data_IF_997458273048
#
_entry.id   IF_997458273048
#
_cell.length_a   1.000
_cell.length_b   1.000
_cell.length_c   1.000
_cell.angle_alpha   90.00
_cell.angle_beta   90.00
_cell.angle_gamma   90.00
#
_symmetry.space_group_name_H-M   'P 1'
#
loop_
_entity.id
_entity.type
_entity.pdbx_description
1 polymer ?
#
# COMPACT_ATOMS: atom_id res chain seq x y z
N UNK A 1 -27.18 26.32 -19.64
CA UNK A 1 -25.53 26.22 -18.64
C UNK A 1 -24.49 25.77 -18.91
N UNK A 2 -23.03 26.35 -18.69
CA UNK A 2 -22.11 26.18 -18.53
C UNK A 2 -21.76 24.89 -17.85
N UNK A 3 -21.36 24.12 -18.82
CA UNK A 3 -20.40 22.80 -18.01
C UNK A 3 -19.24 23.13 -17.15
N UNK A 4 -18.92 22.80 -16.36
CA UNK A 4 -17.81 23.32 -15.81
C UNK A 4 -17.15 21.89 -16.40
N UNK A 5 -16.01 21.79 -17.32
CA UNK A 5 -15.20 21.16 -18.27
C UNK A 5 -14.52 19.71 -17.58
N UNK A 6 -14.82 19.25 -16.25
CA UNK A 6 -14.46 18.34 -15.26
C UNK A 6 -15.81 17.30 -15.21
N UNK A 7 -16.65 17.35 -15.96
CA UNK A 7 -17.60 15.84 -15.79
C UNK A 7 -17.63 14.72 -16.89
N UNK A 8 -18.17 13.59 -16.91
CA UNK A 8 -18.00 12.68 -17.68
C UNK A 8 -19.53 12.20 -18.22
N UNK A 9 -19.51 11.40 -19.46
CA UNK A 9 -20.88 10.75 -19.42
C UNK A 9 -20.65 9.33 -19.06
N UNK A 10 -21.56 9.23 -18.73
CA UNK A 10 -21.72 7.60 -17.55
C UNK A 10 -23.18 7.26 -18.26
N UNK A 11 -22.80 5.85 -18.33
CA UNK A 11 -23.86 5.04 -18.52
C UNK A 11 -25.15 4.96 -17.51
N UNK A 12 -26.23 4.37 -17.53
CA UNK A 12 -27.22 4.21 -16.01
C UNK A 12 -26.78 3.43 -15.31
N UNK A 13 -25.83 2.05 -15.65
CA UNK A 13 -25.22 1.08 -15.10
C UNK A 13 -23.85 1.70 -14.15
N UNK A 14 -23.44 2.24 -15.00
CA UNK A 14 -22.16 2.68 -14.62
C UNK A 14 -22.53 4.03 -13.17
N UNK A 15 -23.26 4.81 -13.86
CA UNK A 15 -23.64 5.80 -12.59
C UNK A 15 -24.68 5.05 -11.40
N UNK A 16 -25.30 4.52 -11.59
CA UNK A 16 -25.49 3.52 -10.27
C UNK A 16 -24.67 3.29 -9.35
N UNK A 17 -23.67 2.77 -10.31
CA UNK A 17 -22.42 1.96 -9.37
C UNK A 17 -21.27 3.35 -8.90
N UNK A 18 -21.22 4.52 -9.50
CA UNK A 18 -20.50 5.83 -9.03
C UNK A 18 -21.21 6.48 -7.95
N UNK A 19 -22.46 6.85 -7.87
CA UNK A 19 -23.47 7.22 -7.15
C UNK A 19 -24.41 6.43 -5.75
N UNK A 20 -23.71 5.06 -5.96
CA UNK A 20 -24.26 4.05 -4.85
C UNK A 20 -25.68 4.52 -4.47
N UNK A 21 -26.60 4.59 -5.90
CA UNK A 21 -27.97 4.65 -5.49
C UNK A 21 -29.37 3.42 -6.18
N UNK A 22 -30.42 3.30 -5.63
CA UNK A 22 -31.28 2.81 -6.82
C UNK A 22 -31.67 3.12 -8.01
N UNK A 23 -31.50 1.91 -9.08
CA UNK A 23 -32.22 2.81 -10.42
C UNK A 23 -33.89 3.62 -10.00
N UNK A 24 -34.34 3.68 -9.63
CA UNK A 24 -35.24 4.34 -8.99
C UNK A 24 -35.00 5.48 -8.93
N UNK A 25 -34.45 5.48 -7.64
CA UNK A 25 -33.86 7.35 -7.36
C UNK A 25 -33.11 8.17 -8.39
N UNK A 26 -32.32 7.48 -9.02
CA UNK A 26 -31.39 7.94 -10.63
C UNK A 26 -32.88 7.96 -10.86
N UNK A 27 -33.69 7.41 -11.54
CA UNK A 27 -34.89 8.13 -12.63
C UNK A 27 -35.72 9.13 -12.06
N UNK A 28 -35.87 9.41 -10.31
CA UNK A 28 -36.82 10.44 -10.08
C UNK A 28 -36.09 11.62 -9.74
N UNK A 29 -34.40 11.54 -9.94
CA UNK A 29 -33.53 12.85 -9.79
C UNK A 29 -33.65 13.06 -11.77
N UNK A 30 -33.37 12.53 -12.26
CA UNK A 30 -33.81 12.91 -13.82
C UNK A 30 -35.04 13.23 -14.09
N UNK A 31 -36.30 12.56 -13.40
CA UNK A 31 -37.49 13.90 -13.38
C UNK A 31 -37.68 15.30 -12.83
N UNK A 32 -36.57 15.12 -12.09
CA UNK A 32 -36.84 16.34 -11.12
C UNK A 32 -36.09 17.36 -11.94
N UNK A 33 -35.15 16.91 -13.10
CA UNK A 33 -34.22 17.91 -13.96
C UNK A 33 -33.01 18.66 -13.10
N UNK A 34 -32.79 17.62 -11.97
CA UNK A 34 -31.67 17.70 -11.09
C UNK A 34 -30.24 17.15 -11.98
N UNK A 35 -30.65 16.34 -12.97
CA UNK A 35 -29.48 15.84 -13.71
C UNK A 35 -29.35 15.70 -14.71
N UNK A 36 -28.35 16.44 -16.09
CA UNK A 36 -28.56 16.47 -17.47
C UNK A 36 -28.32 15.11 -18.26
N UNK A 37 -29.39 14.74 -18.54
CA UNK A 37 -29.01 13.54 -19.63
C UNK A 37 -29.50 13.72 -21.06
N UNK A 38 -28.70 12.65 -21.60
CA UNK A 38 -28.36 12.82 -23.15
C UNK A 38 -28.83 11.24 -23.73
N UNK A 39 -30.17 11.56 -24.44
CA UNK A 39 -30.37 10.29 -25.22
C UNK A 39 -29.51 10.05 -26.63
N UNK A 40 -28.97 8.97 -27.06
CA UNK A 40 -28.13 8.26 -28.08
C UNK A 40 -28.69 7.16 -28.63
N UNK A 41 -29.47 6.81 -29.28
CA UNK A 41 -30.57 5.50 -29.78
C UNK A 41 -31.15 5.61 -28.68
N UNK A 42 -30.61 4.11 -28.54
CA UNK A 42 -32.13 3.67 -27.59
C UNK A 42 -31.10 3.55 -26.34
N UNK A 43 -30.08 3.93 -25.92
CA UNK A 43 -29.44 3.88 -24.83
C UNK A 43 -29.58 5.57 -24.50
N UNK A 44 -29.19 5.68 -23.00
CA UNK A 44 -29.73 6.74 -21.97
C UNK A 44 -28.30 7.43 -21.67
N UNK A 45 -27.23 8.18 -21.41
CA UNK A 45 -26.02 8.48 -20.62
C UNK A 45 -26.68 9.86 -19.55
N UNK A 46 -25.74 9.60 -18.50
CA UNK A 46 -26.08 10.83 -17.81
C UNK A 46 -24.73 11.50 -16.92
N UNK A 47 -24.55 12.84 -17.61
CA UNK A 47 -23.24 13.85 -17.32
C UNK A 47 -22.88 13.93 -15.79
N UNK A 48 -22.37 13.40 -15.08
CA UNK A 48 -21.65 13.45 -13.55
C UNK A 48 -20.91 14.32 -13.58
N UNK A 49 -20.69 15.52 -13.10
CA UNK A 49 -19.69 16.63 -12.36
C UNK A 49 -18.84 15.32 -11.45
N UNK A 50 -17.42 15.71 -11.37
CA UNK A 50 -16.89 14.83 -10.30
C UNK A 50 -16.77 15.36 -9.01
N UNK A 51 -17.63 16.72 -8.87
CA UNK A 51 -17.86 17.35 -7.50
C UNK A 51 -18.94 16.23 -6.97
N UNK A 52 -20.01 15.98 -7.64
CA UNK A 52 -21.05 15.21 -7.21
C UNK A 52 -20.26 13.84 -6.57
N UNK A 53 -19.49 13.33 -7.37
CA UNK A 53 -19.33 11.71 -6.76
C UNK A 53 -18.16 11.81 -5.58
N UNK A 54 -17.62 12.98 -4.70
CA UNK A 54 -16.48 13.23 -4.08
C UNK A 54 -18.03 13.87 -2.71
N UNK A 55 -19.19 14.32 -3.42
CA UNK A 55 -20.01 14.14 -2.09
C UNK A 55 -20.53 12.96 -1.56
N UNK A 56 -20.60 12.27 -2.91
CA UNK A 56 -21.54 10.93 -2.26
C UNK A 56 -20.73 10.34 -1.20
N UNK A 57 -19.23 10.61 -1.37
CA UNK A 57 -18.49 9.98 -0.21
C UNK A 57 -18.30 10.73 1.37
N UNK A 58 -18.82 11.80 1.21
CA UNK A 58 -18.98 12.16 2.58
C UNK A 58 -19.89 11.60 3.50
N UNK A 59 -20.83 10.82 3.55
CA UNK A 59 -20.62 9.57 4.14
C UNK A 59 -19.91 8.80 5.00
N UNK A 60 -18.99 9.76 5.72
CA UNK A 60 -17.53 8.71 6.56
C UNK A 60 -18.57 8.71 7.51
N UNK A 61 -19.11 7.06 7.83
CA UNK A 61 -19.66 6.95 9.00
C UNK A 61 -18.48 6.44 10.13
N UNK A 62 -18.22 7.51 11.43
CA UNK A 62 -17.84 7.42 12.30
C UNK A 62 -16.79 5.91 12.29
N UNK A 63 -17.42 4.90 12.33
CA UNK A 63 -17.35 3.66 12.19
C UNK A 63 -16.15 3.30 11.20
N UNK A 64 -15.90 4.09 10.09
CA UNK A 64 -15.03 4.03 9.28
C UNK A 64 -13.80 4.70 9.30
N UNK A 65 -14.00 5.98 10.24
CA UNK A 65 -12.73 6.54 10.63
C UNK A 65 -12.01 5.87 11.82
N UNK A 66 -12.40 5.19 12.82
CA UNK A 66 -12.55 4.11 13.85
C UNK A 66 -11.22 2.96 12.93
N UNK A 67 -11.94 2.36 11.99
CA UNK A 67 -11.04 1.47 11.46
C UNK A 67 -10.07 1.99 10.88
N UNK A 68 -10.29 3.15 9.80
CA UNK A 68 -8.78 3.60 9.43
C UNK A 68 -7.69 3.94 10.22
N UNK A 69 -8.11 4.87 11.53
CA UNK A 69 -7.15 4.66 12.93
C UNK A 69 -6.55 3.83 13.51
N UNK A 70 -7.73 2.43 13.42
CA UNK A 70 -6.74 1.14 13.97
C UNK A 70 -5.91 0.28 12.62
N UNK A 71 -6.16 0.76 11.64
CA UNK A 71 -5.25 0.33 10.54
C UNK A 71 -4.36 0.87 10.46
N UNK A 72 -4.32 2.57 10.53
CA UNK A 72 -2.41 3.45 10.99
C UNK A 72 -1.73 3.06 12.10
N UNK A 73 -2.71 2.66 13.29
CA UNK A 73 -1.56 1.81 14.45
C UNK A 73 -1.20 0.83 14.39
N UNK A 74 -1.89 0.04 13.13
CA UNK A 74 -1.33 -1.49 13.05
C UNK A 74 -0.27 -1.39 12.32
N UNK A 75 -0.19 -0.35 10.81
CA UNK A 75 0.90 -0.16 10.31
C UNK A 75 1.75 0.49 10.78
N UNK A 76 1.45 1.66 11.63
CA UNK A 76 3.11 2.00 12.73
C UNK A 76 3.58 1.06 13.34
N UNK A 77 2.94 0.12 14.17
CA UNK A 77 3.67 -1.45 14.75
C UNK A 77 4.38 -1.84 14.10
N UNK A 78 3.83 -2.39 12.90
CA UNK A 78 4.29 -2.92 12.09
C UNK A 78 5.71 -2.53 11.42
N UNK A 79 5.41 -1.15 10.91
CA UNK A 79 7.24 -0.71 10.41
C UNK A 79 7.96 -0.46 11.96
N UNK A 80 7.51 -0.25 13.20
CA UNK A 80 8.76 -0.05 14.09
C UNK A 80 9.22 -1.77 14.43
N UNK A 81 8.15 -2.69 14.05
CA UNK A 81 8.77 -3.86 14.57
C UNK A 81 9.33 -4.64 13.82
N UNK A 82 9.35 -4.25 11.85
CA UNK A 82 10.77 -4.25 11.01
C UNK A 82 11.72 -3.42 11.85
N UNK A 83 11.93 -2.12 12.40
CA UNK A 83 12.99 -1.75 12.14
C UNK A 83 13.62 -2.32 13.35
N UNK A 84 12.92 -2.55 14.03
CA UNK A 84 13.84 -3.27 15.23
C UNK A 84 14.37 -4.51 14.85
N UNK A 85 13.55 -5.86 13.93
CA UNK A 85 14.08 -6.82 13.55
C UNK A 85 15.45 -6.81 12.49
N UNK A 86 15.66 -5.46 11.97
CA UNK A 86 16.38 -5.33 11.13
C UNK A 86 17.45 -5.00 11.55
N UNK A 87 17.35 -4.49 12.96
CA UNK A 87 18.56 -4.11 13.74
C UNK A 87 19.06 -5.26 14.37
N UNK A 88 18.47 -5.81 14.86
CA UNK A 88 18.84 -7.14 15.21
C UNK A 88 19.93 -7.98 14.89
N UNK A 89 19.02 -8.28 13.27
CA UNK A 89 19.66 -8.80 12.24
C UNK A 89 20.90 -8.76 11.85
N UNK A 90 21.21 -6.99 11.86
CA UNK A 90 22.19 -6.61 11.56
C UNK A 90 23.72 -6.39 12.40
N UNK A 91 22.79 -6.89 13.75
CA UNK A 91 24.16 -6.94 14.80
C UNK A 91 24.35 -8.64 14.81
N UNK A 92 23.44 -9.32 15.03
CA UNK A 92 23.58 -10.79 15.16
C UNK A 92 24.38 -11.00 13.85
N UNK A 93 24.44 -10.53 12.61
CA UNK A 93 25.38 -10.71 11.39
C UNK A 93 26.66 -9.74 11.82
N UNK A 94 26.55 -8.89 12.31
CA UNK A 94 28.13 -8.38 12.84
C UNK A 94 29.08 -9.24 13.47
N UNK A 95 28.12 -9.85 14.98
CA UNK A 95 28.69 -11.01 15.75
C UNK A 95 29.11 -12.04 14.84
N UNK A 96 28.50 -12.43 14.04
CA UNK A 96 29.08 -13.82 13.24
C UNK A 96 30.22 -13.38 12.28
N UNK A 97 30.17 -12.28 11.54
CA UNK A 97 31.38 -11.94 11.13
C UNK A 97 32.26 -12.02 11.60
N UNK A 98 32.58 -11.39 12.72
CA UNK A 98 33.39 -11.23 13.69
C UNK A 98 34.07 -12.24 14.32
N UNK A 99 33.29 -13.12 14.57
CA UNK A 99 33.60 -14.75 15.05
C UNK A 99 34.09 -15.31 13.67
N UNK A 100 33.58 -15.44 12.91
CA UNK A 100 34.17 -16.08 11.64
C UNK A 100 35.42 -15.95 11.00
N UNK A 101 35.35 -14.35 11.52
CA UNK A 101 37.20 -13.63 11.05
C UNK A 101 38.13 -14.19 12.06
N UNK A 102 37.81 -14.46 13.57
CA UNK A 102 38.60 -14.96 14.48
C UNK A 102 38.72 -15.96 14.65
N UNK A 103 37.90 -17.02 14.23
CA UNK A 103 37.91 -18.79 13.66
C UNK A 103 39.38 -18.22 12.45
N UNK A 104 38.87 -17.87 11.44
CA UNK A 104 39.67 -17.72 10.42
C UNK A 104 41.33 -17.31 10.95
N UNK A 105 41.29 -16.49 11.86
CA UNK A 105 42.79 -16.01 12.04
C UNK A 105 43.49 -17.13 12.99
N UNK A 106 42.87 -17.50 14.00
CA UNK A 106 43.20 -19.10 14.88
C UNK A 106 43.51 -20.14 14.20
N UNK A 107 42.95 -20.13 12.79
CA UNK A 107 43.46 -21.29 12.00
C UNK A 107 44.36 -21.05 10.93
N UNK A 108 44.58 -19.71 10.78
CA UNK A 108 45.74 -19.72 10.14
C UNK A 108 47.28 -19.76 10.75
N UNK A 109 46.87 -19.19 12.08
CA UNK A 109 47.79 -19.02 13.10
C UNK A 109 48.36 -20.70 13.37
N UNK A 110 47.27 -21.63 13.63
CA UNK A 110 47.93 -23.08 13.26
C UNK A 110 48.15 -23.47 12.25
N UNK A 111 48.21 -23.40 10.94
CA UNK A 111 48.63 -23.65 9.92
C UNK A 111 50.08 -23.23 9.75
N UNK A 112 50.71 -21.90 10.08
CA UNK A 112 51.97 -21.32 10.25
C UNK A 112 52.38 -21.95 11.39
N UNK A 113 51.81 -22.65 12.30
CA UNK A 113 52.30 -23.47 13.28
C UNK A 113 53.19 -24.49 12.91
N UNK A 114 51.91 -25.51 11.71
CA UNK A 114 52.54 -26.66 11.29
C UNK A 114 53.32 -26.46 10.39
N UNK A 115 53.73 -25.38 9.60
CA UNK A 115 54.55 -25.38 8.59
C UNK A 115 55.91 -24.86 9.17
N UNK A 116 56.41 -24.14 9.98
CA UNK A 116 57.39 -24.07 10.94
C UNK A 116 58.39 -25.69 11.16
N UNK A 117 59.37 -25.79 10.10
CA UNK A 117 60.03 -27.59 10.41
C UNK A 117 60.40 -27.63 11.41
N UNK A 118 59.81 -28.69 12.26
CA UNK A 118 60.26 -28.85 13.85
C UNK A 118 61.41 -29.08 14.00
N UNK A 119 61.82 -28.87 15.14
CA UNK A 119 63.37 -28.65 15.46
C UNK A 119 64.34 -29.86 15.29
N UNK A 120 63.73 -30.80 15.64
CA UNK A 120 64.10 -32.16 15.28
C UNK A 120 64.60 -32.66 13.77
N UNK A 121 63.58 -31.93 12.69
CA UNK A 121 64.11 -32.56 11.41
C UNK A 121 64.74 -32.29 10.32
N UNK A 122 65.69 -31.41 11.37
CA UNK A 122 67.25 -31.18 10.94
C UNK A 122 68.38 -32.05 10.47
N UNK A 123 68.19 -33.30 10.79
CA UNK A 123 69.22 -34.54 10.32
C UNK A 123 68.18 -35.22 9.07
#
# INVERSE_FOLDING_TARGET
>A
MATNDNGNWFSITEALEKLNISRRTLYDRINKDELTTKKEGRNRFIWLDVNILESSTLHKDKHTDGIVKQLQLQVSYLKDLVDRLELELKETRQRSDTIILKMADDHQLLLESINKKPFWKFW
#
